data_IF_638635257248
#
_entry.id   IF_638635257248
#
_cell.length_a   1.000
_cell.length_b   1.000
_cell.length_c   1.000
_cell.angle_alpha   90.00
_cell.angle_beta   90.00
_cell.angle_gamma   90.00
#
_symmetry.space_group_name_H-M   'P 1'
#
loop_
_entity.id
_entity.type
_entity.pdbx_description
1 polymer ?
#
# COMPACT_ATOMS: atom_id res chain seq x y z
N UNK A 1 12.02 1.21 -6.18
CA UNK A 1 11.05 1.64 -6.85
C UNK A 1 11.17 0.16 -7.60
N UNK A 2 10.00 -0.74 -7.91
CA UNK A 2 10.02 -1.79 -8.79
C UNK A 2 10.22 -1.09 -10.34
N UNK A 3 10.97 -2.17 -10.96
CA UNK A 3 11.14 -1.81 -12.61
C UNK A 3 9.86 -2.76 -13.30
N UNK A 4 9.20 -2.10 -13.76
CA UNK A 4 8.35 -1.70 -14.62
C UNK A 4 8.52 -2.69 -16.10
N UNK A 5 8.77 -4.06 -15.98
CA UNK A 5 8.59 -4.92 -17.30
C UNK A 5 8.21 -5.00 -18.44
N UNK A 6 6.79 -5.11 -18.27
CA UNK A 6 5.79 -5.63 -19.08
C UNK A 6 4.65 -4.43 -19.50
N UNK A 7 4.42 -3.93 -21.07
CA UNK A 7 3.85 -2.87 -21.27
C UNK A 7 2.12 -4.19 -21.62
N UNK A 8 1.42 -3.18 -20.95
CA UNK A 8 -0.30 -3.85 -21.02
C UNK A 8 -0.90 -2.59 -22.53
N UNK A 9 -1.43 -2.84 -22.92
CA UNK A 9 -2.78 -2.30 -23.87
C UNK A 9 -3.86 -2.74 -23.93
N UNK A 10 -4.97 -1.43 -23.35
CA UNK A 10 -6.48 -1.90 -23.20
C UNK A 10 -6.80 -0.67 -24.08
N UNK A 11 -8.29 -1.01 -24.85
CA UNK A 11 -9.05 -0.32 -25.24
C UNK A 11 -10.13 0.03 -24.27
N UNK A 12 -10.21 1.41 -23.99
CA UNK A 12 -11.10 2.27 -23.29
C UNK A 12 -12.54 2.83 -24.06
N UNK A 13 -13.60 2.35 -23.67
CA UNK A 13 -15.06 3.66 -24.33
C UNK A 13 -14.44 5.03 -23.21
N UNK A 14 -15.10 6.06 -24.05
CA UNK A 14 -14.58 7.30 -23.69
C UNK A 14 -15.14 7.80 -21.92
N UNK A 15 -16.21 7.47 -21.77
CA UNK A 15 -17.08 7.42 -20.32
C UNK A 15 -15.75 6.30 -19.27
N UNK A 16 -15.05 5.50 -19.40
CA UNK A 16 -14.31 4.88 -18.45
C UNK A 16 -12.78 5.63 -18.58
N UNK A 17 -12.45 5.96 -19.80
CA UNK A 17 -11.20 7.33 -20.37
C UNK A 17 -11.46 8.13 -19.45
N UNK A 18 -12.37 9.18 -19.76
CA UNK A 18 -12.55 10.81 -19.07
C UNK A 18 -12.84 10.05 -17.08
N UNK A 19 -13.50 9.13 -16.77
CA UNK A 19 -13.62 8.55 -15.24
C UNK A 19 -11.97 8.54 -15.02
N UNK A 20 -11.00 7.69 -15.68
CA UNK A 20 -9.52 8.05 -15.02
C UNK A 20 -9.18 8.82 -15.49
N UNK A 21 -8.99 9.23 -16.24
CA UNK A 21 -8.89 10.57 -16.64
C UNK A 21 -8.45 12.09 -15.05
N UNK A 22 -10.04 11.82 -15.06
CA UNK A 22 -11.09 12.52 -14.23
C UNK A 22 -10.21 12.35 -12.70
N UNK A 23 -9.80 10.96 -12.29
CA UNK A 23 -9.22 10.57 -11.03
C UNK A 23 -7.90 11.04 -10.75
N UNK A 24 -7.16 10.42 -11.92
CA UNK A 24 -5.96 10.87 -11.85
C UNK A 24 -5.48 12.41 -11.70
N UNK A 25 -5.94 13.18 -12.07
CA UNK A 25 -5.97 14.96 -12.10
C UNK A 25 -6.18 14.78 -10.68
N UNK A 26 -7.38 14.71 -9.88
CA UNK A 26 -8.13 14.65 -8.66
C UNK A 26 -7.01 14.37 -7.27
N UNK A 27 -6.28 13.43 -7.57
CA UNK A 27 -5.23 12.54 -7.02
C UNK A 27 -4.01 13.25 -7.22
N UNK A 28 -3.54 14.24 -8.11
CA UNK A 28 -2.20 14.66 -8.75
C UNK A 28 -1.24 13.18 -9.06
N UNK A 29 -2.27 12.61 -9.82
CA UNK A 29 -1.86 10.48 -10.46
C UNK A 29 -1.38 11.00 -11.38
N UNK A 30 -1.19 9.59 -11.91
CA UNK A 30 -0.96 9.26 -13.68
C UNK A 30 -2.19 8.39 -13.81
N UNK A 31 -2.80 8.20 -15.08
CA UNK A 31 -3.84 6.98 -15.11
C UNK A 31 -3.14 6.02 -15.06
N UNK A 32 -1.79 5.58 -15.16
CA UNK A 32 -0.91 4.28 -15.06
C UNK A 32 -1.02 4.07 -13.76
N UNK A 33 -0.85 5.04 -12.77
CA UNK A 33 -1.11 4.42 -11.64
C UNK A 33 -2.03 4.11 -11.02
N UNK A 34 -3.23 4.47 -10.71
CA UNK A 34 -4.89 4.01 -10.96
C UNK A 34 -5.20 2.77 -11.51
N UNK A 35 -4.06 2.43 -12.99
CA UNK A 35 -4.79 1.04 -13.21
C UNK A 35 -3.67 0.24 -12.73
N UNK A 36 -2.33 0.59 -12.05
CA UNK A 36 -2.03 -0.61 -11.26
C UNK A 36 -2.37 -0.39 -9.82
N UNK A 37 -3.01 0.68 -9.01
CA UNK A 37 -3.92 0.59 -7.61
C UNK A 37 -4.99 -0.32 -8.05
N UNK A 38 -5.64 -0.38 -8.79
CA UNK A 38 -7.24 -0.62 -9.21
C UNK A 38 -6.90 -2.62 -9.39
N UNK A 39 -5.57 -2.95 -10.21
CA UNK A 39 -5.16 -4.24 -10.47
C UNK A 39 -4.91 -4.98 -8.68
N UNK A 40 -3.86 -4.36 -8.18
CA UNK A 40 -3.75 -4.78 -7.14
C UNK A 40 -4.72 -5.16 -5.69
N UNK A 41 -5.99 -4.23 -6.30
CA UNK A 41 -7.29 -4.15 -5.35
C UNK A 41 -8.11 -5.65 -5.86
N UNK A 42 -8.08 -5.48 -6.95
CA UNK A 42 -8.61 -6.61 -7.64
C UNK A 42 -8.28 -7.98 -7.60
N UNK A 43 -7.04 -8.06 -7.27
CA UNK A 43 -6.17 -8.68 -7.85
C UNK A 43 -5.44 -8.95 -6.49
N UNK A 44 -5.58 -9.19 -4.83
CA UNK A 44 -4.55 -9.09 -3.90
C UNK A 44 -3.47 -10.01 -4.30
N UNK A 45 -1.86 -9.18 -4.26
CA UNK A 45 -1.00 -10.39 -4.25
C UNK A 45 -1.54 -11.61 -3.22
N UNK A 46 -1.36 -12.69 -3.48
CA UNK A 46 -1.53 -14.12 -2.53
C UNK A 46 -0.36 -13.48 -1.03
N UNK A 47 -1.29 -12.60 -0.37
CA UNK A 47 -0.23 -12.36 0.70
C UNK A 47 0.27 -13.27 1.38
N UNK A 48 1.30 -12.97 2.03
CA UNK A 48 1.95 -14.32 3.14
C UNK A 48 1.25 -15.03 3.41
N UNK A 49 0.87 -16.46 3.47
CA UNK A 49 -0.10 -17.25 3.94
C UNK A 49 0.19 -17.27 5.26
N UNK A 50 -0.92 -17.08 6.44
CA UNK A 50 -0.83 -17.15 7.97
C UNK A 50 0.66 -17.33 8.13
N UNK A 51 0.96 -18.39 7.99
CA UNK A 51 2.09 -19.17 8.11
C UNK A 51 3.33 -18.34 7.57
N UNK A 52 3.78 -17.76 6.41
CA UNK A 52 4.45 -17.17 6.11
C UNK A 52 4.51 -16.03 6.95
N UNK A 53 3.50 -15.32 6.70
CA UNK A 53 3.53 -14.03 7.56
C UNK A 53 4.06 -14.03 9.07
N UNK A 54 3.71 -15.02 9.81
CA UNK A 54 3.82 -15.45 10.85
C UNK A 54 5.60 -15.38 11.18
N UNK A 55 5.97 -16.44 9.94
CA UNK A 55 7.35 -16.68 9.77
C UNK A 55 8.24 -15.05 9.76
N UNK A 56 8.28 -14.05 9.14
CA UNK A 56 8.76 -13.31 8.91
C UNK A 56 8.58 -11.99 9.98
N UNK A 57 7.31 -12.23 11.37
CA UNK A 57 7.42 -11.58 12.29
C UNK A 57 8.32 -12.55 13.21
N UNK A 58 8.45 -13.47 13.14
CA UNK A 58 9.21 -14.63 14.05
C UNK A 58 10.89 -14.52 13.64
N UNK A 59 11.30 -14.59 12.29
CA UNK A 59 12.71 -14.51 12.14
C UNK A 59 13.03 -12.88 12.02
N UNK A 60 12.14 -12.11 12.52
CA UNK A 60 12.47 -10.97 12.30
C UNK A 60 13.67 -10.52 13.61
N UNK A 61 15.07 -9.90 13.61
CA UNK A 61 15.37 -9.63 14.59
C UNK A 61 14.93 -8.79 15.94
N UNK A 62 14.98 -9.20 17.32
CA UNK A 62 14.39 -8.70 18.40
C UNK A 62 15.40 -6.95 18.28
N UNK A 63 14.18 -6.06 18.45
CA UNK A 63 14.20 -4.64 18.15
C UNK A 63 14.17 -4.32 19.78
N UNK A 64 15.16 -4.14 20.60
CA UNK A 64 15.12 -3.02 21.58
C UNK A 64 14.53 -1.80 22.05
N UNK A 65 13.19 -2.69 23.01
CA UNK A 65 12.56 -1.53 23.13
C UNK A 65 12.58 -1.24 24.83
N UNK A 66 12.43 -0.50 25.14
CA UNK A 66 12.79 0.52 26.59
C UNK A 66 11.46 -0.65 27.46
N UNK A 67 11.25 0.04 28.67
CA UNK A 67 9.86 -0.50 29.60
C UNK A 67 8.52 -0.43 28.97
N UNK A 68 7.77 -1.35 29.24
CA UNK A 68 6.43 -1.24 28.48
C UNK A 68 5.31 0.34 29.26
N UNK A 69 5.95 0.80 29.92
CA UNK A 69 5.14 2.43 30.34
C UNK A 69 6.00 3.33 29.70
N UNK A 70 7.03 3.11 29.49
CA UNK A 70 7.69 4.20 28.60
C UNK A 70 7.12 4.30 27.27
N UNK A 71 7.38 3.08 26.56
CA UNK A 71 7.01 2.67 25.20
C UNK A 71 5.98 3.31 25.04
N UNK A 72 4.67 2.35 25.34
CA UNK A 72 3.31 2.87 25.50
C UNK A 72 2.72 4.29 25.58
N UNK A 73 3.65 5.26 26.67
CA UNK A 73 3.65 6.41 26.73
C UNK A 73 3.81 6.88 25.27
N UNK A 74 5.41 6.53 24.52
CA UNK A 74 5.62 7.09 23.85
C UNK A 74 4.36 7.16 21.88
N UNK A 75 3.77 5.72 22.35
CA UNK A 75 3.01 5.63 21.53
C UNK A 75 1.42 6.47 21.62
N UNK A 76 1.15 6.51 22.82
CA UNK A 76 0.37 7.29 23.20
C UNK A 76 0.33 8.75 22.64
N UNK A 77 1.44 9.36 22.96
CA UNK A 77 1.82 10.73 22.17
C UNK A 77 2.05 11.15 20.69
N UNK A 78 2.78 10.07 20.14
CA UNK A 78 2.58 9.98 18.77
C UNK A 78 1.39 10.23 17.94
N UNK A 79 0.10 9.31 18.48
CA UNK A 79 -1.10 9.55 17.91
C UNK A 79 -1.98 10.45 18.29
N UNK A 80 -1.49 11.35 19.51
CA UNK A 80 -2.49 12.83 19.56
C UNK A 80 -1.61 13.34 18.92
N UNK A 81 -0.33 13.64 18.84
CA UNK A 81 0.28 14.70 17.89
C UNK A 81 0.16 14.50 16.32
N UNK A 82 -0.60 13.55 15.85
CA UNK A 82 -1.53 13.00 14.25
C UNK A 82 -2.76 13.97 14.12
N UNK A 83 -2.96 14.51 15.60
CA UNK A 83 -4.63 14.20 15.03
C UNK A 83 -4.98 16.35 15.01
#
# INVERSE_FOLDING_TARGET
MATLNHRLQVLLDDERLARLVKEAERRGSSVATLVREAIDTAFPAEGLSRVDAGRVLLDAEPIEVGDWSELKDEIEQMYQSHQ
#
